data_IF_605514778171
#
_entry.id   IF_605514778171
#
_cell.length_a   1.000
_cell.length_b   1.000
_cell.length_c   1.000
_cell.angle_alpha   90.00
_cell.angle_beta   90.00
_cell.angle_gamma   90.00
#
_symmetry.space_group_name_H-M   'P 1'
#
loop_
_entity.id
_entity.type
_entity.pdbx_description
1 polymer ?
#
# COMPACT_ATOMS: atom_id res chain seq x y z
N UNK A 1 19.56 -33.20 -1.57
CA UNK A 1 19.65 -32.75 -3.31
C UNK A 1 19.65 -31.39 -3.47
N UNK A 2 20.88 -30.65 -3.36
CA UNK A 2 20.92 -29.56 -3.98
C UNK A 2 20.58 -28.90 -4.74
N UNK A 3 18.90 -28.00 -4.50
CA UNK A 3 18.14 -27.07 -5.34
C UNK A 3 18.99 -25.96 -6.14
N UNK A 4 19.58 -26.26 -6.57
CA UNK A 4 20.19 -24.67 -8.05
C UNK A 4 18.84 -23.89 -8.49
N UNK A 5 19.67 -22.96 -8.41
CA UNK A 5 18.65 -21.62 -9.03
C UNK A 5 17.94 -21.97 -9.50
N UNK A 6 16.97 -21.79 -10.08
CA UNK A 6 15.67 -21.71 -10.93
C UNK A 6 15.73 -21.40 -12.10
N UNK A 7 15.74 -21.31 -13.30
CA UNK A 7 16.58 -20.64 -14.34
C UNK A 7 14.87 -19.36 -14.40
N UNK A 8 15.36 -18.31 -14.36
CA UNK A 8 14.73 -17.08 -14.48
C UNK A 8 14.12 -17.18 -16.32
N UNK A 9 12.79 -17.87 -16.27
CA UNK A 9 12.47 -17.49 -17.93
C UNK A 9 11.97 -16.22 -18.06
N UNK A 10 13.31 -16.30 -19.33
CA UNK A 10 13.19 -14.69 -20.03
C UNK A 10 11.68 -14.92 -20.31
N UNK A 11 10.95 -13.91 -20.18
CA UNK A 11 9.54 -13.35 -20.48
C UNK A 11 9.60 -13.29 -21.94
N UNK A 12 9.44 -13.39 -23.38
CA UNK A 12 9.44 -12.96 -24.52
C UNK A 12 8.24 -11.95 -24.47
N UNK A 13 8.37 -11.11 -24.43
CA UNK A 13 7.72 -10.03 -24.12
C UNK A 13 7.16 -9.86 -25.84
N UNK A 14 5.84 -10.86 -26.27
CA UNK A 14 5.48 -10.65 -27.82
C UNK A 14 3.84 -9.81 -27.73
N UNK A 15 3.59 -8.74 -28.21
CA UNK A 15 2.74 -7.69 -28.50
C UNK A 15 1.28 -8.71 -28.75
N UNK A 16 1.25 -9.91 -29.44
CA UNK A 16 0.46 -10.93 -31.05
C UNK A 16 -0.16 -12.21 -30.08
N UNK A 17 0.21 -12.43 -28.79
CA UNK A 17 -0.56 -13.75 -28.33
C UNK A 17 -0.93 -13.30 -27.29
N UNK A 18 -2.57 -14.22 -27.67
CA UNK A 18 -3.88 -14.09 -26.82
C UNK A 18 -4.36 -12.71 -26.47
N UNK A 19 -5.17 -12.40 -26.15
CA UNK A 19 -6.59 -11.23 -26.06
C UNK A 19 -5.82 -11.05 -24.32
N UNK A 20 -4.77 -11.18 -23.99
CA UNK A 20 -4.32 -10.92 -22.81
C UNK A 20 -2.53 -10.06 -23.00
N UNK A 21 -2.81 -8.97 -23.30
CA UNK A 21 -1.53 -7.82 -23.06
C UNK A 21 -0.97 -7.34 -21.69
N UNK A 22 -2.48 -6.79 -20.89
CA UNK A 22 -1.77 -6.63 -19.96
C UNK A 22 -1.40 -7.45 -19.02
N UNK A 23 -1.00 -9.02 -19.08
CA UNK A 23 -0.86 -9.81 -18.43
C UNK A 23 0.90 -10.22 -18.29
N UNK A 24 1.42 -9.75 -19.67
CA UNK A 24 2.39 -9.85 -20.13
C UNK A 24 3.35 -8.90 -19.69
N UNK A 25 2.88 -7.64 -19.29
CA UNK A 25 3.23 -6.15 -19.28
C UNK A 25 3.74 -5.70 -17.58
N UNK A 26 3.37 -7.27 -16.91
CA UNK A 26 4.12 -7.65 -15.80
C UNK A 26 3.19 -7.11 -14.17
N UNK A 27 1.79 -7.01 -14.30
CA UNK A 27 0.46 -6.73 -13.93
C UNK A 27 -0.11 -7.80 -13.67
N UNK A 28 0.45 -9.18 -13.54
CA UNK A 28 -0.36 -10.29 -13.44
C UNK A 28 -0.47 -10.73 -12.78
N UNK A 29 -0.11 -10.33 -11.02
CA UNK A 29 -0.49 -10.07 -10.04
C UNK A 29 -1.62 -8.94 -9.16
N UNK A 30 -1.30 -8.16 -9.80
CA UNK A 30 -2.47 -6.97 -9.41
C UNK A 30 -3.17 -6.57 -9.92
N UNK A 31 -3.45 -7.94 -10.63
CA UNK A 31 -4.87 -8.30 -11.50
C UNK A 31 -5.29 -9.16 -10.98
N UNK A 32 -5.24 -10.71 -10.16
CA UNK A 32 -5.13 -11.75 -9.91
C UNK A 32 -5.75 -11.97 -7.98
N UNK A 33 -5.41 -10.61 -7.52
CA UNK A 33 -5.41 -10.64 -6.28
C UNK A 33 -6.59 -9.52 -5.83
N UNK A 34 -7.86 -9.87 -5.50
CA UNK A 34 -8.66 -8.68 -5.62
C UNK A 34 -9.14 -9.34 -3.02
N UNK A 35 -8.57 -8.83 -2.55
CA UNK A 35 -9.27 -8.73 -1.32
C UNK A 35 -9.98 -7.98 -0.82
N UNK A 36 -11.00 -8.63 -0.58
CA UNK A 36 -12.22 -8.78 -0.01
C UNK A 36 -12.73 -9.04 1.37
N UNK A 37 -12.99 -8.03 2.21
CA UNK A 37 -13.15 -8.29 3.66
C UNK A 37 -14.57 -8.41 3.77
N UNK A 38 -15.09 -9.65 4.27
CA UNK A 38 -16.39 -10.07 4.38
C UNK A 38 -16.88 -10.00 6.06
N UNK A 39 -16.72 -8.57 6.23
CA UNK A 39 -17.63 -8.07 8.04
C UNK A 39 -16.07 -8.04 9.12
N UNK A 40 -16.20 -7.39 9.78
CA UNK A 40 -15.77 -7.24 10.79
C UNK A 40 -16.57 -7.49 12.49
N UNK A 41 -15.58 -8.42 13.29
CA UNK A 41 -13.96 -8.43 13.37
C UNK A 41 -13.94 -10.25 12.78
N UNK A 42 -12.93 -9.69 11.75
CA UNK A 42 -12.42 -10.79 11.03
C UNK A 42 -11.52 -11.85 12.12
N UNK A 43 -10.54 -11.21 13.27
CA UNK A 43 -10.22 -12.24 14.00
C UNK A 43 -10.46 -13.31 14.38
N UNK A 44 -11.73 -13.38 14.81
CA UNK A 44 -12.23 -14.24 15.68
C UNK A 44 -12.77 -15.24 14.47
N UNK A 45 -13.24 -14.92 13.36
CA UNK A 45 -13.61 -16.01 12.27
C UNK A 45 -12.58 -16.66 11.97
N UNK A 46 -11.51 -16.00 11.33
CA UNK A 46 -10.67 -17.15 10.95
C UNK A 46 -9.11 -15.94 10.92
N UNK A 47 -8.13 -16.77 11.67
CA UNK A 47 -6.86 -16.20 12.38
C UNK A 47 -6.08 -16.30 10.82
N UNK A 48 -5.99 -16.98 10.29
CA UNK A 48 -5.51 -17.19 8.53
C UNK A 48 -5.79 -16.16 7.62
N UNK A 49 -7.45 -16.07 7.58
CA UNK A 49 -7.19 -14.74 6.48
C UNK A 49 -7.50 -13.51 7.20
N UNK A 50 -7.43 -13.70 8.49
CA UNK A 50 -6.91 -12.39 9.01
C UNK A 50 -5.04 -11.71 8.83
N UNK A 51 -4.60 -13.03 8.79
CA UNK A 51 -3.13 -12.38 8.84
C UNK A 51 -2.86 -12.22 7.39
N UNK A 52 -3.89 -12.50 6.33
CA UNK A 52 -3.42 -12.92 4.57
C UNK A 52 -3.52 -11.31 4.03
N UNK A 53 -4.74 -10.58 4.80
CA UNK A 53 -5.05 -9.46 5.14
C UNK A 53 -4.22 -8.06 5.18
N UNK A 54 -3.21 -8.49 6.33
CA UNK A 54 -2.90 -7.80 7.33
C UNK A 54 -1.72 -7.91 6.65
N UNK A 55 -0.96 -8.72 6.07
CA UNK A 55 -0.08 -8.79 5.00
C UNK A 55 0.01 -8.25 3.49
N UNK A 56 -1.29 -8.41 3.06
CA UNK A 56 -1.45 -7.56 1.81
C UNK A 56 -1.76 -5.95 1.73
N UNK A 57 -2.42 -5.47 3.06
CA UNK A 57 -1.72 -3.79 3.61
C UNK A 57 -0.48 -3.84 3.87
N UNK A 58 0.47 -4.52 4.12
CA UNK A 58 1.55 -4.15 4.59
C UNK A 58 2.09 -3.76 2.93
N UNK A 59 2.06 -4.49 2.56
CA UNK A 59 2.65 -4.50 0.79
C UNK A 59 2.24 -3.75 0.29
N UNK A 60 0.32 -3.20 0.46
CA UNK A 60 0.19 -2.31 -0.89
C UNK A 60 0.76 -0.87 -0.07
N UNK A 61 0.63 -0.24 1.29
CA UNK A 61 0.82 0.81 1.57
C UNK A 61 2.38 1.12 1.55
N UNK A 62 3.29 -0.34 2.42
CA UNK A 62 4.62 0.04 1.63
C UNK A 62 5.06 0.09 0.88
N UNK A 63 4.36 -0.34 -0.52
CA UNK A 63 5.08 -0.79 -1.98
C UNK A 63 5.53 -2.07 -2.25
N UNK A 64 6.14 -3.01 -0.88
CA UNK A 64 5.98 -4.54 -1.56
C UNK A 64 7.73 -4.39 -0.91
N UNK A 65 7.92 -2.87 0.03
CA UNK A 65 9.34 -2.78 1.02
C UNK A 65 9.24 -3.84 1.90
N UNK A 66 10.33 -4.62 2.46
CA UNK A 66 10.89 -4.85 3.48
C UNK A 66 10.54 -4.22 4.83
N UNK A 67 10.13 -4.85 5.79
CA UNK A 67 9.38 -4.14 6.93
C UNK A 67 9.84 -5.41 7.78
N UNK A 68 11.11 -4.95 9.01
CA UNK A 68 12.07 -5.68 10.14
C UNK A 68 10.60 -5.97 11.18
N UNK A 69 10.57 -6.89 11.79
CA UNK A 69 9.87 -7.23 13.32
C UNK A 69 10.18 -5.93 14.45
N UNK A 70 11.28 -5.06 14.46
CA UNK A 70 11.29 -4.36 15.35
C UNK A 70 10.27 -3.22 14.65
N UNK A 71 10.12 -2.68 13.13
CA UNK A 71 9.04 -1.47 12.99
C UNK A 71 8.13 -2.04 13.04
N UNK A 72 7.69 -3.16 13.04
CA UNK A 72 6.00 -3.85 13.01
C UNK A 72 5.76 -4.02 14.18
N UNK A 73 6.63 -3.41 15.52
CA UNK A 73 6.58 -3.60 16.94
C UNK A 73 5.62 -2.31 16.86
N UNK A 74 6.31 -1.51 16.63
CA UNK A 74 5.71 0.20 16.31
C UNK A 74 4.32 0.58 15.91
N UNK A 75 4.29 -0.61 15.00
CA UNK A 75 2.69 -0.48 14.08
C UNK A 75 2.10 -1.40 15.08
N UNK A 76 2.46 -2.20 16.24
CA UNK A 76 1.42 -2.43 16.76
C UNK A 76 -0.01 -2.56 17.66
N UNK A 77 0.00 -1.14 17.72
CA UNK A 77 -1.24 -0.46 17.77
C UNK A 77 -2.00 -0.14 16.99
N UNK A 78 -2.15 0.07 15.49
CA UNK A 78 -3.12 0.14 14.40
C UNK A 78 -3.27 -1.37 14.03
N UNK A 79 -2.68 -2.19 14.45
CA UNK A 79 -2.91 -3.80 14.41
C UNK A 79 -4.10 -3.99 15.35
N UNK A 80 -3.19 -3.90 16.44
CA UNK A 80 -4.79 -4.16 17.42
C UNK A 80 -5.79 -3.81 17.52
N UNK A 81 -6.26 -2.39 16.94
CA UNK A 81 -7.85 -1.80 16.43
C UNK A 81 -8.29 -2.53 15.53
N UNK A 82 -7.64 -2.97 14.43
CA UNK A 82 -7.61 -3.90 13.28
C UNK A 82 -8.19 -4.92 13.96
N UNK A 83 -7.54 -5.38 14.66
CA UNK A 83 -8.07 -7.18 14.81
C UNK A 83 -9.21 -6.88 15.75
N UNK A 84 -9.60 -5.64 17.23
CA UNK A 84 -10.74 -5.57 17.77
C UNK A 84 -11.81 -5.07 16.54
N UNK A 85 -11.43 -4.78 15.31
CA UNK A 85 -12.61 -4.16 14.67
C UNK A 85 -13.28 -2.79 15.05
N UNK A 86 -12.23 -2.13 15.27
CA UNK A 86 -12.50 -0.66 15.39
C UNK A 86 -11.75 -0.06 14.47
N UNK A 87 -11.07 -0.87 13.38
CA UNK A 87 -10.69 0.20 12.07
C UNK A 87 -11.51 -0.73 11.11
N UNK A 88 -12.04 0.05 10.21
CA UNK A 88 -12.26 -0.52 8.81
C UNK A 88 -10.72 -0.57 7.87
N UNK A 89 -10.67 -1.08 6.80
CA UNK A 89 -9.61 -1.43 6.16
C UNK A 89 -8.69 -0.25 5.83
N UNK A 90 -9.77 1.20 5.44
CA UNK A 90 -9.89 2.28 4.96
C UNK A 90 -9.20 2.98 6.39
N UNK A 91 -9.64 2.96 7.82
CA UNK A 91 -8.92 3.53 9.03
C UNK A 91 -7.83 2.95 9.09
N UNK A 92 -8.02 1.59 8.79
CA UNK A 92 -6.38 1.21 9.31
C UNK A 92 -4.88 1.23 8.19
N UNK A 93 -5.26 1.53 6.63
CA UNK A 93 -4.58 1.99 5.82
C UNK A 93 -3.87 3.80 6.26
N UNK A 94 -4.91 4.40 6.70
CA UNK A 94 -4.95 5.63 7.21
C UNK A 94 -4.05 5.57 8.45
N UNK A 95 -4.12 4.90 9.60
CA UNK A 95 -3.47 5.30 10.94
C UNK A 95 -2.24 4.50 10.00
N UNK A 96 -1.80 3.61 9.19
CA UNK A 96 -0.41 3.17 8.79
C UNK A 96 0.50 4.65 8.42
N UNK A 97 -0.29 4.68 7.83
CA UNK A 97 0.67 6.31 6.62
C UNK A 97 0.43 7.38 7.36
N UNK A 98 0.13 7.40 9.34
CA UNK A 98 0.03 8.49 9.74
C UNK A 98 1.54 8.02 10.48
N UNK A 99 2.08 6.63 10.69
CA UNK A 99 3.36 6.15 11.45
C UNK A 99 4.53 6.99 11.06
N UNK A 100 5.73 7.12 12.37
CA UNK A 100 6.48 7.72 11.57
C UNK A 100 7.71 7.00 10.97
N UNK A 101 7.43 5.25 10.78
CA UNK A 101 7.88 4.37 10.00
C UNK A 101 7.48 4.95 8.41
N UNK A 102 6.55 5.19 8.13
CA UNK A 102 5.89 5.45 7.01
C UNK A 102 6.62 6.95 6.14
N UNK A 103 6.37 8.11 7.65
CA UNK A 103 7.10 9.22 6.83
C UNK A 103 8.37 9.51 6.91
N UNK A 104 8.87 8.63 7.93
CA UNK A 104 10.74 8.59 7.69
C UNK A 104 11.22 8.38 5.99
N UNK A 105 9.98 7.37 5.87
CA UNK A 105 10.56 6.57 4.68
C UNK A 105 10.18 7.17 3.16
N UNK A 106 8.99 7.82 3.38
CA UNK A 106 8.15 8.35 2.25
C UNK A 106 8.27 9.75 1.93
N UNK A 107 8.12 10.28 3.63
CA UNK A 107 7.97 11.87 3.27
C UNK A 107 9.11 12.55 3.26
N UNK A 108 10.40 12.47 4.51
CA UNK A 108 10.83 12.96 5.01
C UNK A 108 12.33 13.46 4.67
N UNK A 109 12.52 12.19 3.60
CA UNK A 109 13.70 11.81 2.78
C UNK A 109 13.63 12.53 1.08
N UNK A 110 12.48 12.84 0.79
CA UNK A 110 11.96 13.31 -0.46
C UNK A 110 11.40 14.71 -0.70
N UNK A 111 11.02 15.13 -1.61
CA UNK A 111 10.72 16.80 -1.90
C UNK A 111 9.08 16.42 -1.76
N UNK A 112 8.56 17.25 -1.64
CA UNK A 112 6.86 17.33 -1.38
C UNK A 112 6.37 17.13 -2.60
N UNK A 113 6.85 17.28 -3.74
CA UNK A 113 5.81 16.76 -4.76
C UNK A 113 5.95 15.26 -5.31
N UNK A 114 7.14 14.68 -5.11
CA UNK A 114 7.91 13.41 -4.90
C UNK A 114 7.07 12.16 -3.89
N UNK A 115 6.65 13.26 -2.87
CA UNK A 115 5.88 12.40 -1.77
C UNK A 115 4.63 12.34 -2.19
N UNK A 116 4.17 13.67 -2.88
CA UNK A 116 2.67 13.49 -3.14
C UNK A 116 2.52 12.18 -4.33
N UNK A 117 3.57 11.97 -5.28
CA UNK A 117 3.30 11.09 -6.14
C UNK A 117 3.32 9.70 -5.77
N UNK A 118 3.96 9.71 -4.32
CA UNK A 118 3.94 8.53 -4.12
C UNK A 118 3.17 8.33 -2.94
N UNK A 119 2.18 8.96 -2.49
CA UNK A 119 0.95 8.63 -2.07
C UNK A 119 0.19 8.76 -2.71
N UNK A 120 0.00 8.98 -3.63
CA UNK A 120 -0.96 9.00 -4.81
C UNK A 120 -0.95 7.07 -5.45
N UNK A 121 0.56 6.65 -5.45
CA UNK A 121 0.65 5.41 -6.20
C UNK A 121 0.03 4.33 -4.74
N UNK A 122 0.22 4.49 -3.21
CA UNK A 122 0.48 3.77 -2.54
C UNK A 122 -0.81 4.03 -1.92
N UNK A 123 -1.77 4.69 -1.64
CA UNK A 123 -3.17 4.91 -1.42
C UNK A 123 -4.06 5.15 -2.74
N UNK A 124 -4.38 5.71 -3.85
CA UNK A 124 -4.89 5.60 -4.96
C UNK A 124 -4.60 4.16 -5.87
N UNK A 125 -3.61 4.19 -6.19
CA UNK A 125 -2.97 3.55 -7.17
C UNK A 125 -2.96 3.65 -8.44
N UNK A 126 -2.97 5.03 -8.69
CA UNK A 126 -2.62 6.12 -9.80
C UNK A 126 -1.48 6.78 -9.85
N UNK A 127 -1.48 7.34 -10.47
CA UNK A 127 -0.33 8.58 -10.86
C UNK A 127 -1.37 10.18 -10.73
N UNK A 128 -0.76 11.13 -10.70
CA UNK A 128 -1.61 12.49 -10.50
C UNK A 128 -1.68 12.88 -11.78
N UNK A 129 -2.59 13.07 -12.52
CA UNK A 129 -3.19 13.28 -13.63
C UNK A 129 -2.59 15.05 -14.10
N UNK A 130 -2.19 16.14 -13.43
CA UNK A 130 -1.77 17.12 -13.70
C UNK A 130 -1.53 18.14 -12.57
N UNK A 131 -1.02 19.21 -13.00
CA UNK A 131 -0.30 20.04 -11.52
C UNK A 131 -1.30 20.32 -10.47
N UNK A 132 -2.96 20.36 -11.09
CA UNK A 132 -3.70 20.97 -10.33
C UNK A 132 -4.13 20.11 -9.00
N UNK A 133 -3.65 18.66 -9.36
CA UNK A 133 -3.89 17.76 -7.91
C UNK A 133 -2.26 18.13 -6.99
N UNK A 134 -0.95 18.38 -7.86
CA UNK A 134 -0.21 18.57 -6.73
C UNK A 134 -0.11 19.78 -6.01
N UNK A 135 -1.17 21.22 -6.59
CA UNK A 135 -1.59 22.66 -5.66
C UNK A 135 -2.51 22.01 -4.85
N UNK A 136 -3.48 21.39 -5.07
CA UNK A 136 -4.27 20.98 -3.86
C UNK A 136 -4.04 20.04 -2.46
N UNK A 137 -3.25 19.22 -3.11
CA UNK A 137 -2.55 18.52 -1.80
C UNK A 137 -1.57 19.60 -1.03
N UNK A 138 -0.42 20.39 -1.92
CA UNK A 138 0.73 21.06 -1.24
C UNK A 138 -0.20 22.42 -0.05
N UNK A 139 -1.32 22.69 -0.94
CA UNK A 139 -2.04 24.13 -0.18
C UNK A 139 -2.27 23.22 0.72
N UNK A 140 -3.01 21.85 1.42
CA UNK A 140 -3.99 21.47 2.54
C UNK A 140 -1.99 21.16 3.36
N UNK A 141 -1.25 20.09 2.89
CA UNK A 141 0.31 20.71 3.06
C UNK A 141 0.56 21.68 4.12
N UNK A 142 0.53 22.90 3.22
CA UNK A 142 1.73 24.39 3.45
C UNK A 142 0.58 25.02 4.62
N UNK A 143 -0.87 24.11 4.60
CA UNK A 143 -1.64 25.25 5.92
C UNK A 143 -2.45 24.43 7.01
N UNK A 144 -1.98 22.88 7.19
CA UNK A 144 -2.85 22.11 8.25
C UNK A 144 -1.71 21.20 8.64
N UNK A 145 -0.56 20.76 8.17
CA UNK A 145 0.53 19.68 7.98
C UNK A 145 -0.10 18.53 7.70
N UNK A 146 1.33 17.62 8.12
CA UNK A 146 1.56 16.52 7.54
C UNK A 146 -0.17 15.40 7.56
N UNK A 147 -0.52 15.33 9.07
CA UNK A 147 -1.97 14.56 8.85
C UNK A 147 -3.48 15.01 7.98
N UNK A 148 -3.75 16.27 8.37
CA UNK A 148 -4.37 16.54 7.60
C UNK A 148 -3.90 16.31 5.85
N UNK A 149 -2.65 16.33 5.58
CA UNK A 149 -2.56 15.86 3.80
C UNK A 149 -2.76 14.36 3.49
N UNK A 150 -2.36 13.32 5.08
CA UNK A 150 -2.71 12.09 4.57
C UNK A 150 -4.17 12.19 4.56
N UNK A 151 -5.19 12.84 5.62
CA UNK A 151 -5.93 12.27 5.68
C UNK A 151 -7.03 12.94 4.19
N UNK A 152 -6.70 13.86 3.42
CA UNK A 152 -7.11 14.42 2.28
C UNK A 152 -7.09 13.42 1.46
N UNK A 153 -6.12 12.45 1.41
CA UNK A 153 -6.37 11.21 0.68
C UNK A 153 -7.81 10.61 0.40
N UNK A 154 -8.04 10.21 1.82
CA UNK A 154 -8.93 9.28 2.10
C UNK A 154 -10.24 10.22 2.59
N UNK A 155 -10.73 11.43 2.72
CA UNK A 155 -11.94 12.08 2.55
C UNK A 155 -12.23 11.53 1.27
#
# INVERSE_FOLDING_TARGET
VVSGPRPASKATVTMGIGNQSLDTLGLEKDRSENFFVSGIPMAKADPQAYAVVVDAVYKFVFGNAYIMESERKEMAVPESQFKLGQYTVKEFVMALAMTDQYKNRFFENRPLYGAIELNFKHFLGRTPDGLEEYRKYSAVYDSKGYEAFVMSFFD
#
